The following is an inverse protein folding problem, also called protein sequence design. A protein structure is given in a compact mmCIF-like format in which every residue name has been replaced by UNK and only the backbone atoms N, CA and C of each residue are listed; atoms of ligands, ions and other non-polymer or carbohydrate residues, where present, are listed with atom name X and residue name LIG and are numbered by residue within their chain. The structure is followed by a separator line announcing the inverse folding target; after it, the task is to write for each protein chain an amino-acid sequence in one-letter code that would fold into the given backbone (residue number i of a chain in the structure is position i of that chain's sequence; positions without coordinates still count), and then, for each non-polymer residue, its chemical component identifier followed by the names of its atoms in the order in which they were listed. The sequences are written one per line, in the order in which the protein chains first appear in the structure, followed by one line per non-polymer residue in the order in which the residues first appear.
data_IF_549716812392
#
_entry.id   IF_549716812392
#
_cell.length_a   1.000
_cell.length_b   1.000
_cell.length_c   1.000
_cell.angle_alpha   90.00
_cell.angle_beta   90.00
_cell.angle_gamma   90.00
#
_symmetry.space_group_name_H-M   'P 1'
#
loop_
_entity.id
_entity.type
_entity.pdbx_description
1 polymer ?
#
# COMPACT_ATOMS: atom_id res chain seq x y z
N UNK A 1 5.17 -6.47 -3.46
CA UNK A 1 6.55 -5.89 -3.96
C UNK A 1 7.30 -7.38 -4.27
N UNK A 2 7.32 -8.89 -3.62
CA UNK A 2 8.19 -9.82 -3.69
C UNK A 2 8.13 -10.33 -5.60
N UNK A 3 7.65 -9.49 -6.02
CA UNK A 3 7.26 -10.17 -7.73
C UNK A 3 7.00 -11.74 -7.99
N UNK A 4 5.79 -12.22 -7.39
CA UNK A 4 5.06 -13.17 -7.22
C UNK A 4 4.04 -13.23 -8.15
N UNK A 5 3.52 -14.27 -9.45
CA UNK A 5 2.41 -14.21 -9.69
C UNK A 5 1.38 -13.76 -8.83
N UNK A 6 0.32 -12.90 -9.31
CA UNK A 6 -1.02 -13.50 -8.38
C UNK A 6 -2.08 -13.45 -9.54
N UNK A 7 -2.94 -14.37 -9.34
CA UNK A 7 -4.09 -14.29 -9.88
C UNK A 7 -5.58 -13.74 -9.08
N UNK A 8 -6.11 -12.90 -9.48
CA UNK A 8 -7.58 -12.48 -8.54
C UNK A 8 -8.67 -13.28 -9.05
N UNK A 9 -9.53 -14.02 -8.14
CA UNK A 9 -10.56 -14.38 -8.60
C UNK A 9 -11.60 -13.82 -8.00
N UNK A 10 -12.44 -13.41 -8.68
CA UNK A 10 -13.70 -12.08 -8.83
C UNK A 10 -14.64 -12.70 -9.12
N UNK A 11 -15.56 -13.27 -9.02
CA UNK A 11 -16.46 -13.93 -9.70
C UNK A 11 -18.00 -12.79 -9.43
N UNK A 12 -17.87 -11.61 -8.54
CA UNK A 12 -18.56 -10.73 -8.19
C UNK A 12 -18.45 -9.65 -8.65
N UNK A 13 -17.22 -9.09 -9.30
CA UNK A 13 -16.65 -7.86 -9.06
C UNK A 13 -17.65 -6.80 -9.66
N UNK A 14 -18.00 -7.19 -10.72
CA UNK A 14 -19.19 -6.00 -11.54
C UNK A 14 -20.29 -5.35 -10.28
N UNK A 15 -20.94 -6.36 -9.78
CA UNK A 15 -21.86 -6.53 -8.30
C UNK A 15 -21.22 -5.67 -7.21
N UNK A 16 -20.27 -6.32 -6.66
CA UNK A 16 -19.47 -5.78 -5.37
C UNK A 16 -19.06 -4.11 -5.60
N UNK A 17 -18.63 -4.10 -7.33
CA UNK A 17 -17.54 -2.63 -7.17
C UNK A 17 -19.22 -1.65 -7.62
N UNK A 18 -20.78 -2.08 -8.23
CA UNK A 18 -21.63 -1.29 -8.65
C UNK A 18 -22.50 -0.64 -6.96
N UNK A 19 -22.24 -1.79 -5.88
CA UNK A 19 -22.59 -1.50 -4.84
C UNK A 19 -22.01 -0.69 -3.74
N UNK A 20 -20.60 -1.33 -3.46
CA UNK A 20 -19.39 -0.44 -2.59
C UNK A 20 -18.50 0.47 -2.99
N UNK A 21 -18.62 0.44 -4.36
CA UNK A 21 -17.82 1.21 -4.96
C UNK A 21 -16.41 0.80 -4.75
N UNK A 22 -15.14 1.52 -5.50
CA UNK A 22 -13.77 1.04 -5.42
C UNK A 22 -13.13 2.36 -5.70
N UNK A 23 -11.55 2.65 -5.12
CA UNK A 23 -10.85 3.72 -4.97
C UNK A 23 -10.07 3.66 -6.73
N UNK A 24 -10.39 2.24 -7.39
CA UNK A 24 -9.58 2.15 -8.91
C UNK A 24 -10.37 0.79 -9.43
N UNK A 25 -10.20 1.00 -10.74
CA UNK A 25 -10.58 -0.24 -11.38
C UNK A 25 -9.61 -1.64 -11.11
N UNK A 26 -10.28 -2.17 -10.81
CA UNK A 26 -9.16 -3.55 -10.20
C UNK A 26 -9.09 -4.65 -11.54
N UNK A 27 -9.71 -4.34 -12.62
CA UNK A 27 -8.75 -4.95 -13.77
C UNK A 27 -8.23 -4.16 -14.43
N UNK A 28 -7.99 -2.76 -14.45
CA UNK A 28 -7.18 -1.99 -15.48
C UNK A 28 -6.13 -1.82 -14.16
N UNK A 29 -5.88 -2.01 -13.14
CA UNK A 29 -4.84 -2.63 -12.27
C UNK A 29 -4.53 -3.96 -11.43
N UNK A 30 -4.91 -4.62 -12.05
CA UNK A 30 -4.37 -6.12 -11.45
C UNK A 30 -2.85 -6.07 -12.12
N UNK A 31 -2.28 -6.88 -10.83
CA UNK A 31 -1.03 -7.63 -11.03
C UNK A 31 -1.01 -8.64 -12.15
N UNK A 32 -1.75 -8.91 -12.43
CA UNK A 32 -2.12 -10.17 -12.93
C UNK A 32 -3.88 -10.86 -13.96
N UNK A 33 -3.64 -11.39 -14.27
CA UNK A 33 -5.13 -11.93 -14.34
C UNK A 33 -6.09 -11.83 -13.23
N UNK A 34 -7.37 -10.85 -13.82
CA UNK A 34 -9.03 -11.24 -13.26
C UNK A 34 -10.30 -12.25 -13.64
N UNK A 35 -10.31 -13.21 -13.18
CA UNK A 35 -11.09 -14.22 -13.17
C UNK A 35 -12.21 -14.31 -12.52
N UNK A 36 -13.44 -14.68 -13.41
CA UNK A 36 -14.71 -14.67 -12.95
C UNK A 36 -15.25 -15.72 -13.10
N UNK A 37 -14.57 -16.73 -13.21
CA UNK A 37 -15.41 -18.11 -13.38
C UNK A 37 -13.74 -19.21 -13.01
N UNK A 38 -14.52 -20.22 -12.56
CA UNK A 38 -13.47 -21.43 -12.20
C UNK A 38 -12.88 -22.07 -13.40
N UNK A 39 -13.10 -21.74 -14.67
CA UNK A 39 -12.57 -22.24 -15.48
C UNK A 39 -11.37 -21.24 -16.21
N UNK A 40 -11.86 -20.24 -16.17
CA UNK A 40 -10.97 -18.93 -16.42
C UNK A 40 -9.81 -19.01 -15.07
N UNK A 41 -10.22 -19.02 -14.66
CA UNK A 41 -9.36 -19.34 -13.18
C UNK A 41 -7.98 -20.63 -13.41
N UNK A 42 -8.71 -22.12 -13.52
CA UNK A 42 -8.10 -23.25 -13.96
C UNK A 42 -6.79 -23.14 -15.55
N UNK A 43 -7.10 -22.09 -16.16
CA UNK A 43 -6.82 -21.91 -17.66
C UNK A 43 -5.31 -20.76 -16.86
N UNK A 44 -5.69 -19.91 -16.33
CA UNK A 44 -4.45 -19.06 -15.90
C UNK A 44 -3.74 -19.97 -15.01
N UNK A 45 -4.24 -20.84 -13.89
CA UNK A 45 -2.78 -21.53 -13.18
C UNK A 45 -2.41 -22.36 -14.09
N UNK A 46 -3.16 -22.96 -15.09
CA UNK A 46 -2.42 -23.87 -15.60
C UNK A 46 -1.02 -23.35 -16.89
N UNK A 47 -1.65 -21.90 -17.08
CA UNK A 47 -0.52 -21.06 -17.60
C UNK A 47 0.66 -20.57 -17.18
N UNK A 48 0.20 -20.80 -15.80
CA UNK A 48 1.41 -20.13 -14.96
C UNK A 48 2.19 -20.95 -14.49
N UNK A 49 2.07 -22.56 -14.17
CA UNK A 49 2.39 -23.60 -14.18
C UNK A 49 3.66 -23.85 -15.71
N UNK A 50 3.35 -22.83 -16.45
CA UNK A 50 4.32 -22.94 -17.81
C UNK A 50 5.16 -22.18 -17.65
N UNK A 51 4.82 -21.00 -17.63
CA UNK A 51 5.44 -19.59 -17.64
C UNK A 51 4.67 -18.52 -16.79
N UNK A 52 5.82 -17.26 -15.50
CA UNK A 52 5.15 -16.56 -14.94
C UNK A 52 6.00 -15.03 -15.70
N UNK A 53 6.22 -15.24 -17.08
CA UNK A 53 6.61 -13.52 -17.47
C UNK A 53 5.24 -12.80 -18.35
N UNK A 54 4.11 -13.82 -18.40
CA UNK A 54 2.88 -12.85 -19.03
C UNK A 54 2.43 -11.51 -18.68
N UNK A 55 2.54 -11.73 -16.93
CA UNK A 55 2.28 -10.24 -16.14
C UNK A 55 3.26 -9.95 -15.51
N UNK A 56 4.53 -10.06 -16.47
CA UNK A 56 5.55 -9.23 -14.96
C UNK A 56 5.39 -7.80 -15.23
N UNK A 57 5.09 -7.02 -16.09
CA UNK A 57 5.22 -6.27 -16.50
C UNK A 57 3.97 -4.96 -15.28
N UNK A 58 2.41 -6.14 -15.62
CA UNK A 58 1.55 -5.50 -14.52
C UNK A 58 1.95 -5.41 -13.15
N UNK A 59 2.54 -6.95 -12.76
CA UNK A 59 3.12 -6.83 -11.49
C UNK A 59 4.06 -5.71 -11.26
N UNK A 60 5.19 -5.51 -11.87
CA UNK A 60 6.12 -4.41 -11.84
C UNK A 60 5.41 -2.75 -11.80
N UNK A 61 4.28 -2.62 -12.64
CA UNK A 61 3.43 -1.28 -12.36
C UNK A 61 2.42 -1.32 -11.17
N UNK A 62 2.28 -2.60 -11.06
CA UNK A 62 1.10 -2.43 -9.97
C UNK A 62 2.47 -2.04 -8.62
N UNK A 63 3.38 -2.87 -8.51
CA UNK A 63 4.84 -2.47 -7.48
C UNK A 63 4.96 -1.19 -7.23
N UNK A 64 5.33 -0.58 -8.58
CA UNK A 64 5.66 0.78 -8.51
C UNK A 64 4.47 1.96 -8.34
N UNK A 65 3.35 1.36 -8.44
CA UNK A 65 2.20 2.26 -7.91
C UNK A 65 1.64 1.76 -7.10
N UNK A 66 1.58 0.96 -6.23
CA UNK A 66 1.08 0.66 -4.94
C UNK A 66 1.85 0.40 -3.99
N UNK A 67 3.35 0.08 -3.97
CA UNK A 67 4.59 -0.40 -3.48
C UNK A 67 5.73 0.79 -2.81
N UNK A 68 5.36 1.81 -3.50
CA UNK A 68 6.84 2.73 -3.68
C UNK A 68 7.54 3.46 -2.51
N UNK A 69 6.43 2.88 -1.22
CA UNK A 69 6.79 4.01 -0.36
C UNK A 69 7.55 2.83 0.59
N UNK A 70 7.58 1.54 0.33
CA UNK A 70 8.37 0.39 1.08
C UNK A 70 9.29 0.31 0.97
N UNK A 71 10.22 0.54 2.13
CA UNK A 71 11.51 0.48 2.03
C UNK A 71 12.33 -0.42 3.11
N UNK A 72 10.78 -1.52 3.60
CA UNK A 72 11.53 -2.40 4.65
C UNK A 72 11.89 -1.76 6.22
N UNK A 73 11.84 -0.60 6.31
CA UNK A 73 12.06 -0.01 7.66
C UNK A 73 11.38 0.85 8.35
N UNK A 74 10.32 1.11 7.78
CA UNK A 74 9.07 1.52 8.38
C UNK A 74 8.96 0.99 10.03
N UNK A 75 9.07 0.17 10.32
CA UNK A 75 8.80 -0.25 12.09
C UNK A 75 9.91 0.17 12.62
N UNK A 76 10.98 0.29 11.87
CA UNK A 76 12.60 1.10 12.60
C UNK A 76 12.26 2.97 12.56
N UNK A 77 11.85 3.40 11.86
CA UNK A 77 11.21 5.04 11.56
C UNK A 77 10.02 5.10 12.38
N UNK A 78 9.32 4.22 12.50
CA UNK A 78 8.03 4.31 13.47
C UNK A 78 8.58 4.65 14.94
N UNK A 79 9.37 3.70 15.35
CA UNK A 79 9.91 3.89 16.71
C UNK A 79 10.74 5.07 16.71
N UNK A 80 12.06 4.97 16.16
CA UNK A 80 12.67 6.33 16.14
C UNK A 80 11.34 7.79 15.94
N UNK A 81 10.22 7.86 15.27
CA UNK A 81 9.66 8.92 15.79
C UNK A 81 9.03 8.72 17.10
N UNK A 82 8.56 7.82 17.43
CA UNK A 82 7.44 7.91 18.54
C UNK A 82 8.92 7.76 20.28
N UNK A 83 9.70 7.26 19.75
CA UNK A 83 10.86 7.01 21.20
C UNK A 83 12.21 7.31 20.88
N UNK A 84 12.77 8.13 19.72
CA UNK A 84 13.96 8.25 19.73
C UNK A 84 14.27 9.68 20.28
N UNK A 85 15.18 9.94 20.42
CA UNK A 85 15.76 11.48 21.26
C UNK A 85 14.70 12.79 20.43
N UNK A 86 14.22 13.01 21.42
CA UNK A 86 12.94 14.33 21.16
C UNK A 86 14.37 15.54 20.42
N UNK A 87 14.78 15.75 20.07
CA UNK A 87 15.76 16.92 19.55
C UNK A 87 15.04 18.21 20.43
N UNK A 88 15.18 18.22 21.82
CA UNK A 88 15.26 19.21 22.71
C UNK A 88 14.19 20.18 21.77
N UNK A 89 12.56 19.93 22.07
CA UNK A 89 12.06 20.99 21.20
C UNK A 89 11.98 21.91 22.46
N UNK A 90 12.87 22.70 22.39
CA UNK A 90 12.59 24.01 23.56
C UNK A 90 11.73 25.01 23.33
N UNK A 91 10.62 24.57 24.02
CA UNK A 91 9.40 25.66 24.18
C UNK A 91 9.70 26.23 25.68
N UNK A 92 10.52 27.02 25.43
CA UNK A 92 11.02 28.16 26.70
C UNK A 92 9.52 28.57 26.99
N UNK A 93 8.48 28.29 27.48
CA UNK A 93 7.51 29.21 27.83
C UNK A 93 8.33 30.22 28.85
N UNK A 94 8.29 31.37 28.70
CA UNK A 94 8.49 32.69 28.73
C UNK A 94 7.53 33.06 29.57
N UNK A 95 6.80 32.67 30.76
CA UNK A 95 6.14 33.01 31.86
C UNK A 95 6.84 34.48 31.95
N UNK A 96 5.98 35.61 31.56
CA UNK A 96 6.27 37.12 31.32
C UNK A 96 5.59 37.08 32.75
N UNK A 97 6.09 36.95 34.13
CA UNK A 97 5.29 36.78 35.19
C UNK A 97 6.00 38.10 35.99
N UNK A 98 7.62 38.21 35.79
CA UNK A 98 8.38 39.10 36.26
C UNK A 98 8.29 40.51 36.08
N UNK A 99 7.29 41.55 35.86
CA UNK A 99 7.74 42.51 35.71
C UNK A 99 7.07 43.38 37.14
N UNK A 100 7.77 43.22 38.09
CA UNK A 100 7.50 44.98 38.66
C UNK A 100 6.62 45.30 39.65
N UNK A 101 6.56 44.72 40.58
CA UNK A 101 6.19 45.59 41.89
C UNK A 101 7.55 46.39 41.83
N UNK A 102 7.22 48.00 41.43
CA UNK A 102 7.85 49.04 42.10
C UNK A 102 7.85 49.94 41.27
N UNK A 103 6.69 50.56 42.37
CA UNK A 103 6.64 52.07 42.77
C UNK A 103 5.77 52.77 43.59
#
# INVERSE_FOLDING_TARGET
LLDRPVVLFAPDLEAYAAERGSYFDLREQAPGPVTATQDELFAALAELKKSDTRYADQRRAFAERFGAYDQGDAARAAVAAVFGPTASRGVRHTTDHDRGAGR
#
